data_IF_071363412775
#
_entry.id   IF_071363412775
#
_cell.length_a   1.000
_cell.length_b   1.000
_cell.length_c   1.000
_cell.angle_alpha   90.00
_cell.angle_beta   90.00
_cell.angle_gamma   90.00
#
_symmetry.space_group_name_H-M   'P 1'
#
loop_
_entity.id
_entity.type
_entity.pdbx_description
1 polymer ?
#
# COMPACT_ATOMS: atom_id res chain seq x y z
N UNK A 1 -33.75 4.66 -8.01
CA UNK A 1 -32.80 5.39 -8.69
C UNK A 1 -32.26 6.62 -8.06
N UNK A 2 -31.17 6.48 -7.87
CA UNK A 2 -29.82 7.34 -6.85
C UNK A 2 -29.33 8.16 -8.04
N UNK A 3 -29.60 9.28 -7.74
CA UNK A 3 -28.71 10.50 -8.22
C UNK A 3 -27.42 9.99 -7.85
N UNK A 4 -26.68 10.05 -8.71
CA UNK A 4 -25.19 9.80 -9.35
C UNK A 4 -24.78 11.37 -9.01
N UNK A 5 -24.13 11.15 -7.87
CA UNK A 5 -23.59 12.79 -7.15
C UNK A 5 -22.76 12.72 -8.29
N UNK A 6 -22.82 14.04 -9.15
CA UNK A 6 -21.85 14.51 -9.51
C UNK A 6 -20.59 15.63 -9.39
N UNK A 7 -19.77 15.68 -8.99
CA UNK A 7 -19.32 16.43 -8.61
C UNK A 7 -19.63 17.83 -8.78
N UNK A 8 -19.52 19.29 -8.46
CA UNK A 8 -19.48 20.18 -8.85
C UNK A 8 -18.71 20.25 -9.83
N UNK A 9 -19.02 21.06 -11.24
CA UNK A 9 -17.67 20.85 -12.23
C UNK A 9 -17.44 22.46 -12.02
N UNK A 10 -16.06 21.79 -11.56
CA UNK A 10 -14.70 23.01 -11.73
C UNK A 10 -14.10 23.96 -12.64
N UNK A 11 -14.40 24.75 -13.38
CA UNK A 11 -14.04 25.24 -14.85
C UNK A 11 -12.26 25.38 -14.13
N UNK A 12 -11.38 25.61 -15.28
CA UNK A 12 -9.76 25.75 -15.04
C UNK A 12 -9.88 27.51 -15.96
N UNK A 13 -9.32 28.31 -14.97
CA UNK A 13 -8.51 29.46 -15.43
C UNK A 13 -7.59 29.38 -16.75
N UNK A 14 -8.14 30.28 -17.69
CA UNK A 14 -7.88 29.81 -19.09
C UNK A 14 -6.36 30.57 -18.97
N UNK A 15 -5.43 30.20 -19.13
CA UNK A 15 -3.83 31.36 -19.66
C UNK A 15 -3.66 31.40 -21.12
N UNK A 16 -3.91 32.41 -21.79
CA UNK A 16 -3.98 32.38 -23.08
C UNK A 16 -2.75 32.14 -23.75
N UNK A 17 -1.64 32.48 -23.34
CA UNK A 17 -0.03 31.60 -23.68
C UNK A 17 0.41 32.22 -22.55
N UNK A 18 1.38 30.67 -22.97
CA UNK A 18 2.65 30.58 -22.01
C UNK A 18 3.73 30.42 -22.63
N UNK A 19 4.89 29.84 -22.18
CA UNK A 19 6.50 29.74 -22.72
C UNK A 19 6.49 28.37 -22.53
N UNK A 20 7.06 27.96 -23.99
CA UNK A 20 7.73 26.75 -24.44
C UNK A 20 8.55 25.83 -23.35
N UNK A 21 7.78 25.85 -22.06
CA UNK A 21 8.99 25.15 -21.28
C UNK A 21 9.41 23.66 -21.55
N UNK A 22 10.65 23.30 -21.60
CA UNK A 22 11.48 21.97 -21.97
C UNK A 22 12.10 21.42 -20.61
N UNK A 23 11.64 22.35 -19.55
CA UNK A 23 12.06 21.28 -18.41
C UNK A 23 12.90 22.06 -17.45
N UNK A 24 14.08 21.27 -16.38
CA UNK A 24 14.72 21.89 -15.74
C UNK A 24 15.80 21.44 -15.93
N UNK A 25 16.54 22.61 -15.50
CA UNK A 25 18.55 22.15 -16.31
C UNK A 25 19.00 20.92 -14.83
N UNK A 26 19.76 19.83 -15.42
CA UNK A 26 20.05 18.99 -14.74
C UNK A 26 21.40 19.63 -13.93
N UNK A 27 21.99 20.22 -14.74
CA UNK A 27 23.50 20.24 -14.57
C UNK A 27 24.04 22.41 -15.19
N UNK A 28 24.70 23.10 -14.87
CA UNK A 28 25.19 23.99 -15.27
C UNK A 28 25.94 23.89 -16.78
N UNK A 29 26.06 24.47 -17.75
CA UNK A 29 26.64 25.04 -19.01
C UNK A 29 26.58 25.91 -19.67
N UNK A 30 28.10 26.00 -19.66
CA UNK A 30 28.59 27.50 -20.94
C UNK A 30 27.64 27.68 -21.91
N UNK A 31 27.54 29.50 -22.45
CA UNK A 31 27.45 29.28 -23.87
C UNK A 31 27.51 28.53 -24.83
N UNK A 32 26.65 27.67 -25.86
CA UNK A 32 26.79 27.31 -26.65
C UNK A 32 27.25 25.38 -26.26
N UNK A 33 27.37 25.14 -25.11
CA UNK A 33 27.84 24.04 -24.80
C UNK A 33 25.81 23.58 -24.41
N UNK A 34 25.93 21.61 -24.90
CA UNK A 34 24.98 21.04 -24.18
C UNK A 34 24.47 21.09 -22.55
N UNK A 35 23.36 21.06 -22.47
CA UNK A 35 22.62 20.76 -21.38
C UNK A 35 22.01 20.15 -20.88
N UNK A 36 21.92 19.26 -19.88
CA UNK A 36 20.68 17.96 -19.60
C UNK A 36 19.81 18.73 -18.95
N UNK A 37 18.91 18.27 -19.35
CA UNK A 37 17.27 18.96 -19.36
C UNK A 37 16.34 17.40 -18.31
N UNK A 38 15.98 18.12 -17.27
CA UNK A 38 14.81 16.81 -16.74
C UNK A 38 13.61 17.75 -16.88
N UNK A 39 13.11 16.52 -17.74
CA UNK A 39 11.96 17.08 -18.54
C UNK A 39 10.64 16.65 -17.87
N UNK A 40 10.72 15.10 -17.09
CA UNK A 40 9.67 14.62 -16.37
C UNK A 40 10.29 14.37 -14.69
N UNK A 41 9.08 14.67 -14.07
CA UNK A 41 10.10 13.78 -12.67
C UNK A 41 8.90 13.83 -11.56
N UNK A 42 9.31 13.40 -10.35
CA UNK A 42 7.99 13.65 -9.06
C UNK A 42 9.33 13.76 -8.19
N UNK A 43 8.66 15.14 -7.46
CA UNK A 43 9.37 15.52 -6.21
C UNK A 43 8.47 15.61 -5.04
N UNK A 44 9.03 15.50 -3.68
CA UNK A 44 7.85 15.78 -2.63
C UNK A 44 8.89 16.93 -1.61
N UNK A 45 8.15 17.42 -0.71
CA UNK A 45 8.26 18.60 0.13
C UNK A 45 9.24 17.84 1.26
N UNK A 46 9.88 16.81 1.57
CA UNK A 46 11.42 16.64 2.39
C UNK A 46 12.43 16.62 1.57
N UNK A 47 12.59 17.02 0.42
CA UNK A 47 13.50 16.83 -0.40
C UNK A 47 13.49 18.50 -1.10
N UNK A 48 14.99 19.11 -0.97
CA UNK A 48 15.64 20.49 -1.24
C UNK A 48 14.99 20.91 -2.72
N UNK A 49 15.56 19.94 -3.60
CA UNK A 49 15.13 19.94 -5.24
C UNK A 49 13.12 20.36 -4.94
N UNK A 50 12.35 20.20 -4.47
CA UNK A 50 11.30 20.49 -4.54
C UNK A 50 10.84 21.79 -4.40
N UNK A 51 11.52 22.21 -3.33
CA UNK A 51 11.21 23.90 -3.05
C UNK A 51 11.88 25.01 -4.52
N UNK A 52 12.91 24.74 -5.25
CA UNK A 52 13.36 25.10 -5.94
C UNK A 52 12.44 25.01 -7.44
N UNK A 53 12.02 24.01 -7.59
CA UNK A 53 11.14 23.63 -8.33
C UNK A 53 9.39 24.34 -8.67
N UNK A 54 9.42 24.07 -7.35
CA UNK A 54 7.89 24.94 -6.80
C UNK A 54 7.93 26.32 -6.99
N UNK A 55 9.35 27.29 -6.52
CA UNK A 55 9.37 28.17 -6.79
C UNK A 55 9.49 28.62 -7.97
N UNK A 56 10.34 28.75 -9.20
CA UNK A 56 10.21 29.07 -10.49
C UNK A 56 8.91 28.63 -10.95
N UNK A 57 8.12 27.04 -10.62
CA UNK A 57 6.94 27.02 -11.62
C UNK A 57 6.10 28.20 -10.77
N UNK A 58 5.63 28.74 -9.86
CA UNK A 58 5.24 29.30 -8.87
C UNK A 58 5.36 30.99 -9.82
N UNK A 59 6.77 31.36 -9.96
CA UNK A 59 6.75 32.49 -10.84
C UNK A 59 6.05 32.51 -12.15
N UNK A 60 6.62 31.74 -12.67
CA UNK A 60 6.01 31.36 -14.22
C UNK A 60 4.20 31.56 -13.95
N UNK A 61 3.90 30.86 -13.47
CA UNK A 61 2.21 30.25 -13.42
C UNK A 61 1.57 30.97 -12.72
N UNK A 62 1.55 31.36 -11.34
CA UNK A 62 1.48 31.09 -9.81
C UNK A 62 1.48 33.25 -9.22
N UNK A 63 2.22 33.56 -9.93
CA UNK A 63 2.48 35.00 -9.65
C UNK A 63 1.44 35.75 -9.74
N UNK A 64 0.59 35.97 -10.11
CA UNK A 64 -0.83 36.37 -9.49
C UNK A 64 -1.61 36.18 -8.63
N UNK A 65 -1.49 35.17 -7.46
CA UNK A 65 -1.45 34.49 -6.61
C UNK A 65 -1.17 34.39 -4.94
N UNK A 66 -1.77 34.97 -4.53
CA UNK A 66 -0.76 34.72 -2.80
C UNK A 66 -0.89 32.83 -2.64
N UNK A 67 0.51 32.33 -2.97
CA UNK A 67 0.92 31.01 -2.97
C UNK A 67 0.94 30.83 -1.68
N UNK A 68 1.14 30.91 -0.46
CA UNK A 68 0.54 30.60 0.52
C UNK A 68 -0.72 30.08 1.02
N UNK A 69 -1.59 30.55 -0.26
CA UNK A 69 -3.02 29.85 -0.27
C UNK A 69 -3.07 28.85 -0.91
N UNK A 70 -2.01 28.13 -1.82
CA UNK A 70 -2.02 27.03 -2.44
C UNK A 70 -1.92 25.76 -2.09
N UNK A 71 -2.57 25.31 -1.89
CA UNK A 71 -2.49 23.71 -1.35
C UNK A 71 -2.63 22.74 -2.81
N UNK A 72 -2.69 22.91 -3.42
CA UNK A 72 -2.98 21.91 -4.84
C UNK A 72 -2.99 22.58 -6.05
N UNK A 73 -2.38 22.49 -7.50
CA UNK A 73 -2.68 23.15 -8.36
C UNK A 73 -2.55 21.96 -9.73
N UNK A 74 -3.01 21.79 -10.31
CA UNK A 74 -3.09 21.32 -11.77
C UNK A 74 -2.94 22.60 -13.07
N UNK A 75 -1.82 22.29 -13.79
CA UNK A 75 -1.66 23.05 -15.27
C UNK A 75 -1.52 21.98 -16.11
N UNK A 76 -2.38 22.23 -17.08
CA UNK A 76 -2.14 21.06 -18.45
C UNK A 76 -2.03 22.48 -19.54
N UNK A 77 -1.20 22.04 -20.01
CA UNK A 77 -0.45 23.28 -21.25
C UNK A 77 -0.77 22.90 -22.53
N UNK A 78 -1.51 23.25 -23.12
CA UNK A 78 -1.93 22.53 -24.69
C UNK A 78 -0.71 22.90 -26.05
N UNK A 79 -0.91 21.96 -26.83
CA UNK A 79 0.01 22.05 -27.98
C UNK A 79 0.00 23.27 -28.73
N UNK A 80 -1.03 24.19 -28.43
CA UNK A 80 -1.27 25.87 -28.98
C UNK A 80 -0.05 26.85 -28.27
N UNK A 81 0.05 26.20 -26.95
CA UNK A 81 0.52 27.10 -26.00
C UNK A 81 -0.68 27.84 -25.03
N UNK A 82 -1.33 27.31 -24.87
CA UNK A 82 -2.67 27.57 -23.98
C UNK A 82 -2.22 26.99 -22.72
N UNK A 83 -3.29 27.00 -21.72
CA UNK A 83 -2.99 26.82 -20.65
C UNK A 83 -4.63 26.66 -19.54
N UNK A 84 -4.75 25.34 -19.36
CA UNK A 84 -5.81 25.57 -18.25
C UNK A 84 -5.01 25.27 -16.65
N UNK A 85 -5.62 25.81 -15.96
CA UNK A 85 -5.16 25.96 -14.65
C UNK A 85 -6.18 26.29 -13.73
N UNK A 86 -6.10 24.61 -13.18
CA UNK A 86 -7.08 24.85 -11.47
C UNK A 86 -6.15 24.83 -10.55
N UNK A 87 -6.73 25.74 -9.35
CA UNK A 87 -6.32 25.91 -8.11
C UNK A 87 -7.40 25.58 -6.92
N UNK A 88 -6.29 24.69 -6.12
CA UNK A 88 -7.38 24.27 -4.62
C UNK A 88 -7.99 23.35 -5.17
N UNK A 89 -8.98 22.94 -5.97
CA UNK A 89 -10.32 22.82 -6.23
C UNK A 89 -9.62 21.47 -7.68
N UNK A 90 -8.61 20.41 -7.66
CA UNK A 90 -8.32 19.70 -8.45
C UNK A 90 -9.17 18.90 -8.33
N UNK A 91 -10.17 17.76 -9.28
CA UNK A 91 -11.09 16.64 -9.17
C UNK A 91 -10.41 15.79 -9.10
N UNK A 92 -9.83 15.12 -8.04
CA UNK A 92 -9.11 13.98 -8.02
C UNK A 92 -10.38 12.70 -7.50
N UNK A 93 -9.51 11.55 -8.34
CA UNK A 93 -10.64 10.20 -7.70
C UNK A 93 -9.39 9.37 -7.80
N UNK A 94 -9.69 8.80 -6.28
CA UNK A 94 -8.68 7.39 -6.18
C UNK A 94 -9.44 6.18 -6.55
N UNK A 95 -8.56 5.03 -7.23
CA UNK A 95 -8.90 4.00 -7.04
C UNK A 95 -8.21 3.13 -5.86
N UNK A 96 -9.04 2.43 -5.27
CA UNK A 96 -8.17 1.72 -3.96
C UNK A 96 -8.37 0.22 -3.85
N UNK A 97 -7.99 -0.51 -3.06
CA UNK A 97 -8.16 -1.41 -2.74
C UNK A 97 -9.12 -1.99 -1.37
N UNK A 98 -10.30 -2.19 -1.10
CA UNK A 98 -10.46 -1.87 0.34
C UNK A 98 -10.45 -2.83 1.07
N UNK A 99 -10.34 -2.87 2.60
CA UNK A 99 -10.27 -3.79 3.55
C UNK A 99 -11.15 -4.84 4.00
N UNK A 100 -12.47 -3.63 3.47
CA UNK A 100 -13.75 -4.10 3.62
C UNK A 100 -14.69 -3.77 3.05
N UNK A 101 -16.04 -3.97 2.78
CA UNK A 101 -17.04 -3.29 1.99
C UNK A 101 -17.82 -2.16 2.34
N UNK A 102 -17.49 -1.13 1.87
CA UNK A 102 -17.57 0.24 1.43
C UNK A 102 -18.81 0.57 0.87
N UNK A 103 -19.82 1.24 1.50
CA UNK A 103 -21.07 1.47 1.01
C UNK A 103 -20.93 3.00 0.06
N UNK A 104 -21.75 3.02 -1.14
CA UNK A 104 -21.96 4.38 -1.83
C UNK A 104 -22.29 5.69 -0.87
N UNK A 105 -21.29 6.35 -0.38
CA UNK A 105 -21.67 7.62 0.04
C UNK A 105 -21.25 7.27 1.08
N UNK A 106 -20.56 6.22 1.97
CA UNK A 106 -19.67 5.90 3.24
C UNK A 106 -18.31 6.87 3.09
N UNK A 107 -18.65 7.75 4.37
CA UNK A 107 -16.80 7.93 4.60
C UNK A 107 -15.93 6.89 4.42
N UNK A 108 -14.44 6.92 4.28
CA UNK A 108 -13.54 6.17 4.06
C UNK A 108 -12.33 6.53 4.64
N UNK A 109 -11.69 6.43 5.62
CA UNK A 109 -10.41 6.06 6.36
C UNK A 109 -9.24 5.36 5.42
N UNK A 110 -7.87 5.74 6.03
CA UNK A 110 -6.90 5.56 6.26
C UNK A 110 -6.85 3.64 6.51
N UNK A 111 -8.10 3.79 7.60
CA UNK A 111 -7.75 2.06 7.87
C UNK A 111 -8.98 1.42 6.96
N UNK A 112 -9.72 2.00 6.05
CA UNK A 112 -10.23 1.17 5.50
C UNK A 112 -9.62 0.80 3.75
N UNK A 113 -8.24 1.04 3.64
CA UNK A 113 -7.52 1.39 2.41
C UNK A 113 -6.00 -0.13 2.64
N UNK A 114 -6.29 -0.98 2.03
CA UNK A 114 -5.21 -2.08 1.77
C UNK A 114 -4.14 -1.71 0.63
N UNK A 115 -4.80 -0.90 -0.78
CA UNK A 115 -3.88 -0.31 -1.54
C UNK A 115 -4.17 1.16 -2.12
N UNK A 116 -3.78 1.56 -2.94
CA UNK A 116 -4.14 2.51 -4.06
C UNK A 116 -3.78 2.16 -5.59
N UNK A 117 -3.96 1.76 -6.07
CA UNK A 117 -3.90 1.84 -7.62
C UNK A 117 -3.49 2.84 -8.55
N UNK A 118 -4.45 3.60 -8.77
CA UNK A 118 -4.65 4.85 -9.41
C UNK A 118 -5.07 5.89 -8.72
N UNK A 119 -4.86 6.91 -9.15
CA UNK A 119 -5.27 8.42 -9.07
C UNK A 119 -5.59 9.20 -10.69
N UNK A 120 -6.87 9.33 -10.91
CA UNK A 120 -7.22 9.97 -11.93
C UNK A 120 -7.54 11.62 -12.11
N UNK A 121 -8.07 12.14 -12.96
CA UNK A 121 -9.18 13.55 -12.66
C UNK A 121 -9.80 13.07 -13.63
N UNK A 122 -10.93 13.83 -12.80
CA UNK A 122 -12.59 13.80 -13.51
C UNK A 122 -12.44 13.64 -14.34
N UNK A 123 -13.93 13.51 -15.28
CA UNK A 123 -13.47 13.29 -16.64
C UNK A 123 -13.93 14.57 -17.57
N UNK A 124 -14.21 15.30 -16.79
CA UNK A 124 -14.50 16.96 -17.22
C UNK A 124 -13.36 17.35 -17.56
N UNK A 125 -12.02 16.97 -16.83
CA UNK A 125 -10.65 17.69 -16.96
C UNK A 125 -10.23 17.45 -18.37
N UNK A 126 -9.60 18.05 -19.47
CA UNK A 126 -9.73 17.69 -20.75
C UNK A 126 -8.16 17.73 -20.64
N UNK A 127 -7.54 16.05 -20.35
CA UNK A 127 -6.28 15.98 -21.02
C UNK A 127 -5.76 14.88 -21.44
N UNK A 128 -5.00 15.14 -22.22
CA UNK A 128 -4.69 14.29 -23.73
C UNK A 128 -2.97 13.68 -23.48
N UNK A 129 -2.98 13.14 -24.37
CA UNK A 129 -1.41 12.39 -24.70
C UNK A 129 -0.17 13.55 -25.19
N UNK A 130 -0.59 14.18 -26.16
CA UNK A 130 -0.08 15.33 -26.77
C UNK A 130 0.38 16.81 -25.38
N UNK A 131 -0.57 16.48 -24.24
CA UNK A 131 -0.52 17.61 -23.50
C UNK A 131 0.63 17.85 -22.74
N UNK A 132 1.55 18.68 -22.25
CA UNK A 132 2.21 18.89 -20.99
C UNK A 132 1.69 18.89 -19.82
N UNK A 133 2.18 18.73 -18.30
CA UNK A 133 1.40 18.46 -17.29
C UNK A 133 2.00 18.64 -16.16
N UNK A 134 1.78 19.41 -15.10
CA UNK A 134 2.55 20.37 -14.04
C UNK A 134 1.11 19.71 -12.86
N UNK A 135 1.76 18.65 -11.93
CA UNK A 135 0.75 18.60 -10.80
C UNK A 135 1.56 18.75 -9.67
N UNK A 136 0.36 19.80 -8.57
CA UNK A 136 1.14 19.88 -7.18
C UNK A 136 -0.16 19.18 -6.46
N UNK A 137 0.19 18.31 -5.35
CA UNK A 137 -0.96 18.30 -4.70
C UNK A 137 -0.48 17.66 -3.02
N UNK A 138 -1.27 17.56 -2.24
CA UNK A 138 -1.16 18.15 -0.68
C UNK A 138 -1.67 16.64 -0.06
N UNK A 139 -1.01 15.60 0.62
CA UNK A 139 -1.38 14.58 1.49
C UNK A 139 -1.25 15.19 2.89
N UNK A 140 -1.95 15.19 3.93
CA UNK A 140 -1.83 15.44 5.34
C UNK A 140 -0.52 16.46 5.17
N UNK A 141 0.50 16.95 5.76
CA UNK A 141 1.17 17.86 5.95
C UNK A 141 2.41 17.81 4.87
N UNK A 142 2.39 17.03 3.60
CA UNK A 142 3.30 16.86 2.55
C UNK A 142 3.05 17.04 1.39
N UNK A 143 4.04 17.97 0.28
CA UNK A 143 3.45 18.35 -0.92
C UNK A 143 4.25 17.07 -2.27
N UNK A 144 3.27 16.83 -3.01
CA UNK A 144 4.10 16.02 -4.14
C UNK A 144 3.89 17.07 -5.28
N UNK A 145 4.88 16.94 -6.18
CA UNK A 145 4.79 18.11 -7.72
C UNK A 145 5.30 16.31 -8.16
N UNK A 146 4.75 16.54 -9.48
CA UNK A 146 4.71 15.78 -10.92
C UNK A 146 5.28 16.94 -11.88
N UNK A 147 5.91 16.50 -12.51
CA UNK A 147 5.59 17.57 -13.92
C UNK A 147 6.43 16.33 -15.05
N UNK A 148 5.95 16.83 -16.50
CA UNK A 148 6.26 16.39 -17.83
C UNK A 148 6.22 17.23 -18.78
N UNK A 149 7.22 17.78 -19.05
CA UNK A 149 7.53 18.54 -20.24
C UNK A 149 7.77 17.85 -22.20
N UNK A 150 7.40 16.81 -22.09
CA UNK A 150 7.82 16.26 -22.85
C UNK A 150 7.73 16.93 -24.50
N UNK A 151 8.73 16.94 -25.47
CA UNK A 151 8.55 17.52 -26.91
C UNK A 151 7.37 16.95 -27.22
N UNK A 152 6.39 17.83 -27.69
CA UNK A 152 5.13 17.63 -28.54
C UNK A 152 5.71 17.75 -29.87
N UNK A 153 6.92 17.48 -30.32
CA UNK A 153 7.55 17.73 -31.44
C UNK A 153 8.70 16.55 -31.82
N UNK A 154 8.29 15.40 -30.51
CA UNK A 154 8.86 14.50 -31.17
C UNK A 154 7.73 13.07 -31.38
N UNK A 155 7.41 12.76 -32.57
CA UNK A 155 6.54 11.93 -32.65
C UNK A 155 6.06 10.42 -32.10
N UNK A 156 7.59 9.88 -31.34
CA UNK A 156 7.53 8.58 -30.82
C UNK A 156 7.34 9.30 -29.25
N UNK A 157 7.16 10.13 -28.86
CA UNK A 157 6.83 10.11 -26.84
C UNK A 157 5.38 11.21 -27.02
N UNK A 158 4.21 10.24 -26.88
CA UNK A 158 2.79 10.53 -26.03
C UNK A 158 2.81 10.23 -24.88
N UNK A 159 1.75 11.26 -23.85
CA UNK A 159 2.07 10.38 -22.26
C UNK A 159 0.69 9.11 -22.24
N UNK A 160 1.39 8.14 -21.82
CA UNK A 160 0.62 7.34 -21.65
C UNK A 160 -0.38 7.52 -20.51
N UNK A 161 -1.27 7.67 -20.62
CA UNK A 161 -2.83 8.26 -19.70
C UNK A 161 -2.49 7.10 -18.53
N UNK A 162 -3.04 5.83 -19.05
CA UNK A 162 -3.13 4.64 -17.99
C UNK A 162 -2.06 4.55 -16.94
N UNK A 163 -0.95 4.79 -17.48
CA UNK A 163 0.61 4.23 -16.55
C UNK A 163 0.97 5.69 -15.57
N UNK A 164 0.53 7.11 -16.35
CA UNK A 164 0.12 8.38 -15.44
C UNK A 164 -0.46 8.20 -14.05
N UNK A 165 -1.75 7.23 -14.65
CA UNK A 165 -2.44 7.14 -13.31
C UNK A 165 -2.08 6.61 -12.36
N UNK A 166 -1.31 5.16 -12.99
CA UNK A 166 -0.64 4.40 -12.03
C UNK A 166 0.65 5.26 -10.85
N UNK A 167 1.04 5.72 -11.52
CA UNK A 167 2.32 6.76 -11.23
C UNK A 167 1.76 7.46 -10.44
N UNK A 168 0.76 8.33 -10.48
CA UNK A 168 0.19 9.36 -9.44
C UNK A 168 -0.41 8.34 -8.23
N UNK A 169 -1.01 7.44 -8.68
CA UNK A 169 -1.81 6.51 -7.13
C UNK A 169 -0.50 5.76 -6.66
N UNK A 170 0.72 5.30 -6.79
CA UNK A 170 1.93 5.66 -6.25
C UNK A 170 2.12 6.82 -5.91
N UNK A 171 2.29 8.05 -6.19
CA UNK A 171 3.06 8.93 -5.23
C UNK A 171 1.82 9.29 -4.26
N UNK A 172 0.89 9.61 -4.81
CA UNK A 172 -0.33 9.78 -3.73
C UNK A 172 -0.57 8.60 -2.34
N UNK A 173 -0.04 7.71 -2.81
CA UNK A 173 0.19 6.68 -1.89
C UNK A 173 1.78 6.52 -0.72
N UNK A 174 2.48 7.01 -1.55
CA UNK A 174 3.62 6.99 -0.84
C UNK A 174 3.75 8.35 0.35
N UNK A 175 2.99 9.28 0.02
CA UNK A 175 3.03 10.30 0.91
C UNK A 175 1.89 10.16 1.72
N UNK A 176 0.84 9.35 1.70
CA UNK A 176 -0.33 9.18 2.73
C UNK A 176 0.22 7.63 3.36
N UNK A 177 1.19 7.30 3.33
CA UNK A 177 1.21 6.10 3.99
C UNK A 177 3.03 5.95 4.25
N UNK A 178 3.22 6.99 4.60
CA UNK A 178 4.90 7.27 4.88
C UNK A 178 5.43 6.99 5.95
N UNK A 179 4.53 6.98 6.84
CA UNK A 179 4.52 6.24 8.11
C UNK A 179 5.44 4.45 8.06
N UNK A 180 4.54 4.49 7.71
CA UNK A 180 4.65 2.50 7.18
C UNK A 180 6.00 2.70 6.54
N UNK A 181 6.25 2.60 5.06
CA UNK A 181 7.28 2.97 4.74
C UNK A 181 8.41 2.97 5.02
N UNK A 182 8.66 4.36 6.22
CA UNK A 182 9.68 5.05 7.02
C UNK A 182 9.76 4.05 7.98
N UNK A 183 8.78 3.03 8.59
CA UNK A 183 9.02 2.13 9.46
C UNK A 183 10.11 0.79 8.70
N UNK A 184 9.44 0.45 7.74
CA UNK A 184 10.22 -0.91 7.11
C UNK A 184 11.17 -0.32 6.57
N UNK A 185 11.13 1.14 6.42
CA UNK A 185 12.92 1.37 5.92
C UNK A 185 14.25 1.72 7.44
N UNK A 186 13.38 1.44 8.29
CA UNK A 186 14.33 1.52 9.71
C UNK A 186 14.49 0.12 9.82
N UNK A 187 15.86 -0.67 8.93
CA UNK A 187 16.15 -1.70 9.46
C UNK A 187 16.36 -2.33 10.90
N UNK A 188 16.62 -1.55 11.58
CA UNK A 188 16.85 -2.11 12.99
C UNK A 188 15.30 -2.37 13.63
N UNK A 189 14.23 -1.69 13.97
CA UNK A 189 12.97 -1.42 14.10
C UNK A 189 11.80 -2.73 13.51
N UNK A 190 12.45 -2.66 11.84
CA UNK A 190 11.32 -3.70 11.29
C UNK A 190 11.67 -5.19 11.35
N UNK A 191 13.27 -5.07 11.50
CA UNK A 191 13.93 -6.83 11.92
C UNK A 191 13.41 -7.02 13.53
N UNK A 192 13.89 -6.31 14.78
CA UNK A 192 12.95 -6.86 15.50
C UNK A 192 11.53 -7.21 15.62
N UNK A 193 10.65 -6.61 15.06
CA UNK A 193 8.94 -6.53 14.81
C UNK A 193 9.03 -8.09 14.12
N UNK A 194 10.00 -7.89 13.25
CA UNK A 194 9.95 -9.62 12.06
C UNK A 194 9.98 -10.30 13.03
N UNK A 195 11.08 -10.32 13.90
CA UNK A 195 11.61 -11.72 14.27
C UNK A 195 10.70 -11.93 15.46
N UNK A 196 10.18 -11.17 15.94
CA UNK A 196 8.44 -11.67 17.06
C UNK A 196 7.32 -11.81 15.93
N UNK A 197 7.48 -11.98 15.02
CA UNK A 197 6.62 -12.33 13.66
C UNK A 197 5.48 -11.21 13.27
N UNK A 198 6.11 -9.97 13.70
CA UNK A 198 4.94 -9.04 13.12
C UNK A 198 5.86 -8.80 11.75
N UNK A 199 4.39 -8.35 10.87
CA UNK A 199 4.59 -8.00 9.71
C UNK A 199 3.39 -6.85 9.39
N UNK A 200 3.76 -6.02 8.44
CA UNK A 200 2.12 -4.66 7.46
C UNK A 200 1.55 -5.42 7.37
N UNK A 201 0.94 -6.46 7.83
CA UNK A 201 -0.47 -7.20 7.43
C UNK A 201 -1.47 -6.13 7.32
N UNK A 202 -1.91 -6.50 5.92
CA UNK A 202 -3.16 -5.39 5.29
C UNK A 202 -4.10 -4.86 6.18
N UNK A 203 -4.61 -5.85 7.35
CA UNK A 203 -5.33 -5.36 8.69
C UNK A 203 -5.11 -4.61 9.47
N UNK A 204 -3.75 -4.24 9.44
CA UNK A 204 -2.76 -4.05 10.37
C UNK A 204 -2.32 -2.42 9.61
N UNK A 205 -2.23 -2.26 8.66
CA UNK A 205 -1.93 -0.91 7.93
C UNK A 205 -2.77 0.31 8.09
N UNK A 206 -1.94 1.06 8.76
CA UNK A 206 -2.59 2.46 9.29
C UNK A 206 -2.31 2.45 10.65
N UNK A 207 -3.50 2.50 11.24
CA UNK A 207 -3.61 3.02 12.68
C UNK A 207 -2.90 1.79 13.63
N UNK A 208 -3.16 0.58 13.53
CA UNK A 208 -2.63 -0.27 13.87
C UNK A 208 -1.49 -0.88 14.18
N UNK A 209 -0.74 -0.49 12.64
CA UNK A 209 0.60 -0.79 12.50
C UNK A 209 1.55 0.07 12.82
N UNK A 210 0.64 0.95 13.32
CA UNK A 210 1.64 2.54 13.73
C UNK A 210 1.99 2.27 14.88
N UNK A 211 0.57 2.24 15.53
CA UNK A 211 0.89 2.00 17.44
C UNK A 211 1.42 0.55 17.55
N UNK A 212 1.57 -0.53 16.89
CA UNK A 212 2.63 -1.14 17.19
C UNK A 212 4.17 -1.17 16.53
N UNK A 213 4.52 -0.13 16.09
CA UNK A 213 5.89 0.00 16.02
C UNK A 213 5.78 0.73 17.04
N UNK A 214 5.18 1.51 17.34
CA UNK A 214 5.21 2.51 18.21
C UNK A 214 5.97 1.72 19.67
N UNK A 215 5.33 1.17 20.08
CA UNK A 215 5.70 0.25 21.48
C UNK A 215 6.77 -0.13 21.13
N UNK A 216 7.30 -0.95 19.95
CA UNK A 216 8.46 -1.27 19.80
C UNK A 216 9.80 -0.51 19.58
N UNK A 217 9.20 0.82 19.31
CA UNK A 217 10.10 1.82 19.42
C UNK A 217 10.50 2.34 20.49
N UNK A 218 9.36 2.57 21.65
CA UNK A 218 9.99 3.06 22.72
C UNK A 218 10.20 2.64 23.83
N UNK A 219 9.31 0.80 23.47
CA UNK A 219 9.76 -0.12 25.07
C UNK A 219 9.23 0.54 26.23
N UNK A 220 9.38 2.03 26.44
CA UNK A 220 8.41 2.28 27.59
C UNK A 220 7.07 0.70 28.13
N UNK A 221 7.21 0.40 29.19
CA UNK A 221 6.02 -0.54 29.37
C UNK A 221 5.77 -1.70 28.43
N UNK A 222 6.57 -1.99 27.91
CA UNK A 222 6.33 -2.94 26.45
C UNK A 222 5.41 -3.70 26.56
N UNK A 223 5.58 -4.88 28.12
CA UNK A 223 4.38 -6.05 28.06
C UNK A 223 2.98 -5.73 28.05
N UNK A 224 3.02 -4.52 29.20
CA UNK A 224 1.50 -3.83 28.86
C UNK A 224 1.07 -3.33 27.99
N UNK A 225 1.84 -2.94 27.45
CA UNK A 225 1.04 -2.09 25.99
C UNK A 225 1.31 -2.99 24.76
N UNK A 226 2.04 -3.76 24.74
CA UNK A 226 1.29 -5.03 23.84
C UNK A 226 0.73 -6.04 24.40
N UNK A 227 0.30 -6.41 25.26
CA UNK A 227 -1.21 -7.29 25.39
C UNK A 227 -1.92 -6.00 25.78
N UNK A 228 -2.25 -4.76 25.95
CA UNK A 228 -3.10 -4.30 25.54
C UNK A 228 -3.66 -3.57 23.67
N UNK A 229 -2.65 -4.13 23.10
CA UNK A 229 -2.72 -4.08 21.71
C UNK A 229 -3.19 -5.21 21.32
N UNK A 230 -2.93 -6.37 21.92
CA UNK A 230 -3.24 -7.72 21.73
C UNK A 230 -5.14 -7.83 21.56
N UNK A 231 -5.19 -7.05 23.17
CA UNK A 231 -6.58 -7.13 23.85
C UNK A 231 -7.70 -6.27 22.42
N UNK A 232 -7.02 -5.62 22.15
CA UNK A 232 -7.89 -4.50 20.96
C UNK A 232 -8.65 -5.48 20.13
N UNK A 233 -7.88 -6.78 19.83
CA UNK A 233 -8.41 -7.77 18.64
C UNK A 233 -9.55 -8.68 19.74
N UNK A 234 -10.52 -8.15 20.14
CA UNK A 234 -11.46 -8.64 20.41
C UNK A 234 -12.75 -9.19 19.59
N UNK A 235 -13.72 -9.97 19.87
CA UNK A 235 -14.37 -10.37 19.21
C UNK A 235 -15.26 -9.74 18.02
N UNK A 236 -15.40 -8.78 17.97
CA UNK A 236 -16.52 -8.08 17.14
C UNK A 236 -15.43 -7.33 16.18
N UNK A 237 -13.55 -7.27 16.54
CA UNK A 237 -12.73 -6.76 15.66
C UNK A 237 -12.31 -7.94 14.94
N UNK A 238 -12.19 -9.52 15.61
CA UNK A 238 -11.69 -10.66 14.82
C UNK A 238 -13.04 -11.06 13.85
N UNK A 239 -14.55 -10.68 14.10
CA UNK A 239 -14.95 -10.96 13.11
C UNK A 239 -15.39 -10.10 12.17
N UNK A 240 -14.92 -9.20 11.86
CA UNK A 240 -14.90 -8.08 10.96
C UNK A 240 -13.87 -8.37 9.85
N UNK A 241 -12.59 -8.77 10.57
CA UNK A 241 -11.51 -9.23 9.80
C UNK A 241 -12.08 -10.58 9.02
N UNK A 242 -12.64 -11.37 9.41
CA UNK A 242 -13.15 -12.88 8.97
C UNK A 242 -14.28 -13.12 8.19
N UNK A 243 -15.31 -11.92 7.89
CA UNK A 243 -16.37 -11.88 7.26
C UNK A 243 -15.96 -11.20 5.69
N UNK A 244 -14.97 -11.20 5.29
CA UNK A 244 -14.38 -10.81 3.82
C UNK A 244 -13.88 -12.29 3.29
N UNK A 245 -13.30 -12.71 4.40
CA UNK A 245 -13.09 -14.17 3.41
C UNK A 245 -14.38 -15.41 2.69
N UNK A 246 -15.27 -15.47 3.59
CA UNK A 246 -15.59 -16.32 3.24
C UNK A 246 -17.03 -15.81 1.84
N UNK A 247 -16.24 -14.75 0.78
CA UNK A 247 -16.94 -14.75 -0.25
C UNK A 247 -15.83 -15.13 -1.28
N UNK A 248 -14.83 -16.18 -1.35
CA UNK A 248 -14.04 -16.61 -1.87
C UNK A 248 -14.09 -18.41 -2.00
N UNK A 249 -15.10 -18.93 -2.54
CA UNK A 249 -15.46 -19.97 -2.26
C UNK A 249 -14.06 -21.25 -2.02
N UNK A 250 -12.99 -20.70 -1.86
CA UNK A 250 -11.95 -22.25 -1.80
C UNK A 250 -11.97 -21.55 -0.16
N UNK A 251 -12.47 -20.55 0.14
CA UNK A 251 -12.23 -20.66 1.79
C UNK A 251 -13.43 -20.67 2.05
N UNK A 252 -14.44 -20.04 2.09
CA UNK A 252 -15.78 -20.90 2.11
C UNK A 252 -16.31 -22.55 2.18
N UNK A 253 -15.33 -23.16 1.50
CA UNK A 253 -15.38 -24.88 1.64
C UNK A 253 -15.06 -25.69 2.89
N UNK A 254 -13.85 -23.98 3.26
CA UNK A 254 -13.21 -24.66 4.73
C UNK A 254 -14.09 -23.70 6.19
N UNK A 255 -15.33 -23.16 6.05
CA UNK A 255 -15.30 -22.16 6.69
C UNK A 255 -15.96 -22.79 8.16
N UNK A 256 -16.39 -24.04 8.03
CA UNK A 256 -16.96 -24.74 9.64
C UNK A 256 -15.71 -25.03 10.49
N UNK A 257 -14.70 -25.55 9.74
CA UNK A 257 -13.20 -25.32 10.01
C UNK A 257 -12.43 -24.16 10.35
N UNK A 258 -12.77 -23.77 10.06
CA UNK A 258 -11.93 -22.12 10.51
C UNK A 258 -12.31 -21.14 11.07
N UNK A 259 -14.17 -21.45 11.13
CA UNK A 259 -14.88 -20.87 12.01
C UNK A 259 -14.85 -21.79 13.66
N UNK A 260 -14.34 -23.09 13.70
CA UNK A 260 -13.78 -23.55 15.22
C UNK A 260 -12.69 -23.47 15.55
N UNK A 261 -11.77 -22.77 14.59
CA UNK A 261 -10.57 -22.39 15.30
C UNK A 261 -10.36 -20.76 15.38
N UNK A 262 -11.13 -20.25 15.31
CA UNK A 262 -11.33 -18.10 15.26
C UNK A 262 -11.97 -18.62 16.93
N UNK A 263 -13.38 -19.29 16.65
CA UNK A 263 -13.62 -19.71 18.06
C UNK A 263 -12.81 -20.19 19.31
N UNK A 264 -12.32 -20.83 18.83
CA UNK A 264 -10.92 -21.71 19.73
C UNK A 264 -9.82 -20.43 20.24
N UNK A 265 -9.50 -19.17 19.32
CA UNK A 265 -9.10 -18.21 19.75
C UNK A 265 -9.80 -17.49 21.08
N UNK A 266 -11.34 -17.33 20.45
CA UNK A 266 -12.18 -16.06 21.06
C UNK A 266 -12.36 -16.68 22.60
N UNK A 267 -12.08 -18.10 23.15
CA UNK A 267 -11.73 -18.78 24.58
C UNK A 267 -10.79 -17.95 25.21
N UNK A 268 -9.96 -17.27 24.77
CA UNK A 268 -9.09 -16.24 25.27
C UNK A 268 -8.76 -16.85 26.47
N UNK A 269 -7.59 -18.59 26.64
CA UNK A 269 -7.13 -18.85 27.27
C UNK A 269 -6.09 -19.99 26.41
N UNK A 270 -5.25 -20.56 27.45
CA UNK A 270 -4.24 -21.14 26.66
C UNK A 270 -4.26 -22.24 25.62
N UNK A 271 -5.58 -23.41 26.46
CA UNK A 271 -6.31 -24.18 24.98
C UNK A 271 -6.42 -23.83 24.33
N UNK A 272 -7.27 -22.84 23.75
CA UNK A 272 -8.24 -22.17 22.95
C UNK A 272 -6.73 -21.45 22.02
N UNK A 273 -5.72 -21.08 22.22
CA UNK A 273 -4.28 -20.67 21.45
C UNK A 273 -3.48 -21.86 20.89
N UNK A 274 -3.39 -22.76 21.46
CA UNK A 274 -2.94 -24.40 21.22
C UNK A 274 -3.98 -24.96 20.00
N UNK A 275 -5.30 -24.71 20.06
CA UNK A 275 -5.99 -25.42 19.45
C UNK A 275 -6.23 -24.10 18.36
N UNK A 276 -6.00 -22.80 17.84
CA UNK A 276 -6.31 -22.19 17.20
C UNK A 276 -5.23 -22.09 15.98
N UNK A 277 -3.67 -22.28 16.65
CA UNK A 277 -2.61 -22.14 16.12
C UNK A 277 -2.50 -23.57 15.20
N UNK A 278 -2.39 -24.85 16.08
CA UNK A 278 -2.26 -26.06 15.44
C UNK A 278 -3.00 -26.38 14.47
N UNK A 279 -4.41 -26.33 14.16
CA UNK A 279 -5.27 -26.22 12.88
C UNK A 279 -5.39 -25.23 12.02
N UNK A 280 -5.14 -23.72 12.46
CA UNK A 280 -4.95 -22.76 11.86
C UNK A 280 -3.70 -22.38 10.81
N UNK A 281 -3.01 -23.21 11.21
CA UNK A 281 -1.43 -23.43 10.44
C UNK A 281 -1.76 -24.56 8.92
N UNK A 282 -1.69 -25.60 9.31
CA UNK A 282 -2.36 -26.66 8.40
C UNK A 282 -3.27 -25.64 7.35
N UNK A 283 -3.88 -24.83 7.56
CA UNK A 283 -5.04 -24.79 6.53
C UNK A 283 -4.63 -23.57 5.62
N UNK A 284 -4.21 -22.55 5.83
CA UNK A 284 -3.52 -21.74 5.70
C UNK A 284 -2.72 -22.15 4.44
N UNK A 285 -1.47 -23.16 4.86
CA UNK A 285 -1.26 -24.26 4.03
C UNK A 285 -2.07 -24.27 2.81
N UNK A 286 -3.12 -25.27 3.42
CA UNK A 286 -3.65 -26.31 2.26
C UNK A 286 -4.85 -25.02 1.60
N UNK A 287 -4.94 -24.12 1.99
CA UNK A 287 -5.65 -23.16 0.91
C UNK A 287 -4.53 -22.62 0.00
N UNK A 288 -3.75 -22.42 0.34
CA UNK A 288 -2.53 -21.97 -0.78
C UNK A 288 -2.29 -23.04 -2.01
N UNK A 289 -2.13 -24.35 -1.23
CA UNK A 289 -2.14 -25.76 -1.99
C UNK A 289 -3.62 -25.77 -3.27
N UNK A 290 -4.81 -25.89 -2.74
CA UNK A 290 -6.01 -25.42 -3.33
C UNK A 290 -6.23 -24.73 -4.52
N UNK A 291 -5.71 -23.39 -4.12
CA UNK A 291 -5.56 -21.82 -5.01
C UNK A 291 -4.86 -22.61 -6.03
N UNK A 292 -3.27 -23.07 -5.68
CA UNK A 292 -2.06 -23.50 -6.71
C UNK A 292 -2.63 -24.81 -7.64
N UNK A 293 -2.94 -25.73 -7.09
CA UNK A 293 -3.44 -26.57 -8.09
C UNK A 293 -4.73 -26.03 -8.64
N UNK A 294 -5.19 -25.48 -8.10
CA UNK A 294 -6.78 -25.59 -9.29
C UNK A 294 -5.96 -24.85 -10.63
N UNK A 295 -5.16 -23.23 -10.50
CA UNK A 295 -4.46 -22.82 -11.67
C UNK A 295 -3.38 -23.79 -12.31
N UNK A 296 -3.21 -24.46 -11.51
CA UNK A 296 -1.79 -25.34 -12.23
C UNK A 296 -1.74 -26.87 -12.85
N UNK A 297 -2.92 -27.26 -12.05
CA UNK A 297 -2.95 -28.93 -12.18
C UNK A 297 -2.23 -29.55 -11.87
N UNK A 298 -1.06 -28.86 -10.72
CA UNK A 298 0.49 -30.12 -10.21
C UNK A 298 0.35 -29.86 -8.86
N UNK A 299 0.56 -31.07 -8.26
CA UNK A 299 1.11 -30.99 -6.56
C UNK A 299 2.41 -29.80 -6.66
N UNK A 300 2.21 -28.69 -5.58
CA UNK A 300 3.16 -27.71 -5.36
C UNK A 300 4.41 -28.55 -4.18
N UNK A 301 5.57 -27.98 -4.95
CA UNK A 301 6.86 -28.19 -3.48
C UNK A 301 6.41 -27.06 -2.13
N UNK A 302 6.84 -26.39 -1.47
CA UNK A 302 6.71 -25.50 -0.33
C UNK A 302 7.44 -24.27 -1.15
N UNK A 303 8.55 -24.29 -1.59
CA UNK A 303 9.26 -22.95 -2.53
C UNK A 303 7.99 -22.35 -3.62
N UNK A 304 7.13 -23.71 -4.33
CA UNK A 304 6.04 -23.34 -5.38
C UNK A 304 5.06 -22.48 -4.48
N UNK A 305 4.70 -22.77 -3.44
CA UNK A 305 3.69 -21.82 -3.12
C UNK A 305 3.65 -20.65 -2.45
N UNK A 306 4.91 -20.52 -1.69
CA UNK A 306 5.88 -19.17 -1.46
C UNK A 306 5.76 -18.38 -2.77
N UNK A 307 5.99 -18.88 -3.76
CA UNK A 307 6.42 -18.12 -4.90
C UNK A 307 5.08 -18.00 -5.70
N UNK A 308 4.14 -18.79 -5.74
CA UNK A 308 2.92 -18.63 -6.15
C UNK A 308 1.92 -17.24 -5.23
N UNK A 309 2.49 -17.02 -3.93
CA UNK A 309 1.52 -16.23 -3.25
C UNK A 309 2.45 -14.91 -3.78
N UNK A 310 3.80 -14.76 -3.63
CA UNK A 310 4.35 -13.53 -4.04
C UNK A 310 3.72 -12.80 -5.43
N UNK A 311 3.81 -13.79 -6.48
CA UNK A 311 3.05 -13.80 -7.70
C UNK A 311 1.72 -13.17 -7.90
N UNK A 312 1.13 -14.13 -7.17
CA UNK A 312 -0.18 -13.39 -7.43
C UNK A 312 -0.13 -12.09 -6.22
N UNK A 313 0.28 -12.01 -5.10
CA UNK A 313 0.31 -10.44 -4.44
C UNK A 313 0.86 -8.95 -5.27
N UNK A 314 2.07 -9.40 -6.32
CA UNK A 314 2.75 -8.75 -7.15
C UNK A 314 0.98 -7.94 -8.51
N UNK A 315 0.86 -9.36 -8.63
CA UNK A 315 -0.06 -8.96 -9.79
C UNK A 315 -1.29 -8.25 -9.35
N UNK A 316 -1.52 -8.71 -8.12
CA UNK A 316 -2.73 -7.87 -7.41
C UNK A 316 -2.66 -6.17 -7.13
N UNK A 317 -1.41 -6.71 -6.72
CA UNK A 317 -0.33 -4.99 -5.79
C UNK A 317 0.17 -4.64 -6.76
N UNK A 318 -0.43 -4.07 -8.05
CA UNK A 318 0.85 -3.64 -9.16
C UNK A 318 1.47 -2.46 -8.93
N UNK A 319 1.23 -1.75 -8.36
CA UNK A 319 2.29 -0.37 -8.27
C UNK A 319 3.75 -0.85 -7.65
N UNK A 320 5.00 0.19 -7.96
CA UNK A 320 6.56 -0.47 -7.96
C UNK A 320 6.66 -0.46 -6.26
N UNK A 321 5.81 0.03 -5.25
CA UNK A 321 6.21 0.12 -3.77
C UNK A 321 4.22 -0.47 -3.13
N UNK A 322 3.67 -1.36 -3.66
CA UNK A 322 2.62 -1.29 -2.94
C UNK A 322 2.62 -2.00 -1.32
N UNK A 323 1.36 -1.17 -0.79
CA UNK A 323 1.55 -1.72 0.94
C UNK A 323 0.75 -3.15 1.11
N UNK A 324 0.63 -3.93 0.04
CA UNK A 324 1.30 -5.62 0.11
C UNK A 324 2.10 -5.67 0.58
N UNK A 325 3.54 -5.54 0.20
CA UNK A 325 4.67 -5.42 0.24
C UNK A 325 4.80 -7.02 -0.01
N UNK A 326 4.52 -7.61 -1.07
CA UNK A 326 4.94 -9.37 -1.59
C UNK A 326 5.92 -9.37 -1.48
N UNK A 327 7.12 -8.73 -1.89
CA UNK A 327 8.96 -9.31 -1.70
C UNK A 327 8.82 -9.60 -0.36
N UNK A 328 8.81 -8.75 1.08
CA UNK A 328 8.45 -8.75 2.51
C UNK A 328 7.96 -9.76 2.93
N UNK A 329 6.35 -9.93 2.41
CA UNK A 329 5.78 -10.83 2.77
C UNK A 329 5.81 -12.47 2.40
N UNK A 330 7.03 -12.35 1.52
CA UNK A 330 7.32 -13.67 0.50
C UNK A 330 8.59 -14.37 1.76
N UNK A 331 9.24 -12.75 2.17
CA UNK A 331 10.50 -13.51 3.22
C UNK A 331 10.12 -13.66 4.69
N UNK A 332 8.63 -12.83 4.64
CA UNK A 332 7.49 -13.37 6.43
C UNK A 332 7.89 -15.14 6.35
N UNK A 333 6.82 -15.18 4.77
CA UNK A 333 6.38 -16.75 4.85
C UNK A 333 7.54 -17.83 4.66
N UNK A 334 9.21 -17.46 4.15
CA UNK A 334 9.99 -18.05 4.43
C UNK A 334 10.44 -18.49 5.66
N UNK A 335 10.33 -17.33 6.47
CA UNK A 335 11.82 -16.85 7.71
C UNK A 335 10.78 -17.20 8.70
N UNK A 336 9.84 -16.96 8.90
CA UNK A 336 8.54 -17.16 10.10
C UNK A 336 7.78 -18.09 9.81
N UNK A 337 6.77 -17.94 9.07
CA UNK A 337 5.78 -18.90 8.64
C UNK A 337 6.19 -20.42 8.64
N UNK A 338 7.00 -20.41 7.62
CA UNK A 338 7.52 -22.33 7.30
C UNK A 338 8.91 -21.87 7.54
N UNK A 339 9.76 -21.38 8.43
CA UNK A 339 10.72 -21.42 9.00
C UNK A 339 10.91 -23.02 9.12
N UNK A 340 11.87 -23.67 8.79
CA UNK A 340 12.19 -24.63 8.87
C UNK A 340 12.72 -24.63 9.84
N UNK A 341 13.24 -26.69 10.97
CA UNK A 341 14.00 -26.30 12.05
C UNK A 341 15.20 -27.38 12.42
N UNK A 342 15.88 -27.25 13.44
CA UNK A 342 17.12 -27.80 13.91
C UNK A 342 17.11 -28.65 14.65
N UNK A 343 16.60 -29.68 15.07
CA UNK A 343 17.07 -30.28 16.41
C UNK A 343 18.54 -30.79 17.07
N UNK A 344 19.42 -30.26 16.04
CA UNK A 344 20.93 -30.45 16.28
C UNK A 344 21.50 -28.97 16.92
N UNK A 345 20.17 -27.81 16.67
CA UNK A 345 20.97 -26.48 17.32
C UNK A 345 19.92 -26.09 18.41
N UNK A 346 18.92 -26.90 18.55
CA UNK A 346 17.64 -26.60 19.20
C UNK A 346 16.80 -25.24 18.69
N UNK A 347 16.82 -25.28 17.16
CA UNK A 347 16.26 -24.34 16.68
C UNK A 347 14.43 -24.59 16.52
N UNK A 348 14.29 -24.93 17.23
CA UNK A 348 12.46 -25.19 17.25
C UNK A 348 11.56 -24.31 17.00
N UNK A 349 11.11 -22.72 17.25
CA UNK A 349 10.89 -22.03 17.61
C UNK A 349 9.98 -22.06 16.50
N UNK A 350 8.38 -21.84 16.87
CA UNK A 350 7.20 -22.17 16.49
C UNK A 350 6.69 -21.40 14.80
N UNK A 351 6.93 -22.35 14.64
CA UNK A 351 6.33 -22.31 12.50
C UNK A 351 5.25 -23.25 12.15
N UNK A 352 5.18 -23.06 11.16
CA UNK A 352 3.96 -24.11 10.46
C UNK A 352 4.56 -25.68 10.24
N UNK A 353 5.79 -25.82 9.98
CA UNK A 353 7.14 -26.91 10.45
C UNK A 353 6.78 -27.56 11.64
N UNK A 354 7.29 -26.81 13.02
CA UNK A 354 7.47 -27.26 13.69
C UNK A 354 5.80 -27.76 14.63
N UNK A 355 4.94 -26.99 14.24
CA UNK A 355 3.58 -27.30 14.75
C UNK A 355 3.39 -28.63 14.39
N UNK A 356 3.23 -29.18 13.00
CA UNK A 356 2.90 -30.02 12.81
C UNK A 356 3.52 -31.34 12.72
N UNK A 357 4.99 -31.13 13.05
CA UNK A 357 6.08 -32.03 13.32
C UNK A 357 6.07 -32.60 14.91
N UNK A 358 5.38 -31.61 15.63
CA UNK A 358 4.98 -31.63 17.09
C UNK A 358 6.04 -31.15 17.88
N UNK A 359 7.17 -30.55 17.26
CA UNK A 359 8.72 -30.19 17.87
C UNK A 359 8.35 -29.06 18.91
N UNK A 360 7.42 -28.17 18.39
CA UNK A 360 6.86 -26.42 18.77
C UNK A 360 6.58 -26.95 20.01
N UNK A 361 7.01 -26.49 21.08
CA UNK A 361 7.10 -25.81 22.99
C UNK A 361 5.71 -25.44 22.70
N UNK A 362 4.88 -26.07 24.21
CA UNK A 362 3.97 -25.21 25.05
C UNK A 362 3.79 -23.93 25.09
N UNK A 363 4.64 -23.65 25.77
CA UNK A 363 4.86 -22.04 26.28
C UNK A 363 5.11 -21.20 24.58
N UNK A 364 5.05 -21.85 23.28
CA UNK A 364 5.24 -20.96 22.38
C UNK A 364 3.56 -20.81 22.15
N UNK A 365 3.00 -21.58 22.28
CA UNK A 365 1.55 -21.13 22.13
C UNK A 365 0.80 -20.25 22.54
N UNK A 366 1.31 -19.09 21.78
CA UNK A 366 0.27 -17.48 22.51
C UNK A 366 -0.50 -16.64 22.38
N UNK A 367 -1.68 -15.76 22.79
CA UNK A 367 -2.67 -15.13 22.39
C UNK A 367 -1.65 -14.45 21.24
N UNK A 368 -0.60 -13.63 21.64
CA UNK A 368 -0.19 -13.57 20.32
C UNK A 368 0.16 -14.29 19.23
N UNK A 369 0.62 -15.15 19.20
CA UNK A 369 1.09 -16.49 18.00
C UNK A 369 -0.19 -16.86 17.69
N UNK A 370 -1.04 -17.04 18.09
CA UNK A 370 -2.75 -16.82 17.67
C UNK A 370 -3.14 -15.55 16.72
N UNK A 371 -2.98 -14.32 17.17
CA UNK A 371 -3.42 -13.34 16.38
C UNK A 371 -2.90 -13.56 15.09
N UNK A 372 -1.63 -14.09 15.26
CA UNK A 372 -0.38 -13.37 14.16
C UNK A 372 -1.50 -14.60 13.30
N UNK A 373 -1.44 -15.55 13.64
CA UNK A 373 -1.87 -16.94 12.57
C UNK A 373 -3.37 -16.38 11.91
N UNK A 374 -4.41 -15.76 12.26
CA UNK A 374 -5.56 -15.38 12.15
C UNK A 374 -5.05 -13.89 10.63
N UNK A 375 -3.96 -13.36 11.59
CA UNK A 375 -3.76 -12.07 10.15
C UNK A 375 -2.61 -12.47 8.91
N UNK A 376 -2.00 -13.74 9.31
CA UNK A 376 -1.29 -14.61 8.17
C UNK A 376 -2.20 -14.81 6.74
N UNK A 377 -3.32 -15.81 7.47
CA UNK A 377 -4.89 -16.06 6.73
C UNK A 377 -4.88 -14.77 6.34
N UNK A 378 -5.90 -13.97 6.53
CA UNK A 378 -6.49 -12.62 6.14
C UNK A 378 -5.37 -12.18 5.29
N UNK A 379 -3.85 -12.16 5.44
CA UNK A 379 -2.69 -11.48 4.05
C UNK A 379 -2.92 -12.81 3.19
N UNK A 380 -3.26 -14.07 3.33
CA UNK A 380 -2.75 -14.92 2.03
C UNK A 380 -3.85 -14.43 1.04
N UNK A 381 -5.17 -14.61 2.46
CA UNK A 381 -6.93 -14.26 1.55
C UNK A 381 -6.72 -13.04 0.64
N UNK A 382 -6.04 -11.66 0.83
CA UNK A 382 -5.64 -10.73 0.24
C UNK A 382 -4.78 -11.02 -0.80
N UNK A 383 -3.58 -11.41 -0.42
CA UNK A 383 -3.21 -11.60 -1.85
C UNK A 383 -3.44 -12.53 -2.88
N UNK A 384 -4.14 -13.70 -2.62
CA UNK A 384 -4.27 -14.30 -3.87
C UNK A 384 -5.62 -14.15 -4.19
N UNK A 385 -6.32 -13.72 -4.01
CA UNK A 385 -8.14 -13.69 -4.48
C UNK A 385 -8.35 -12.36 -4.24
#
# INVERSE_FOLDING_TARGET
MEKEIKPSIVKPIKINKVNNIAGFTANNALAGEDVRVIYKGFFHSDQKIFYEYIEELSNIYLNRYLVNRIHNFLIIIHPDLTADLYINEVPIFLKIISKRDILAREAVTINDIADITELCFADYVDLKENYKLIFCFKVGWKFGLYFDFHNTTNPHYSLNLQELWKVFGYYYKFLLFQKEYSILQNKFLFEEMFKDGWFPFIRLLGGDFRKLAEIYKNRFDFENSINKFIDSFNENKIKSIINSWWRKQIVKDKEAIIKARINAYLQNNQDGYINCIKNLYPEIEGIIRMSYFNEKNKNPSMKDLMDFVEKRAKNKFVSIESLGFPSEFYRYLKDVFFKDFNLLSNDCSLSRHTTSHGVAKPEDYTKIKALQSILILDQIVFSIF
#
